data_IF_649186950264
#
_entry.id   IF_649186950264
#
_cell.length_a   1.000
_cell.length_b   1.000
_cell.length_c   1.000
_cell.angle_alpha   90.00
_cell.angle_beta   90.00
_cell.angle_gamma   90.00
#
_symmetry.space_group_name_H-M   'P 1'
#
loop_
_entity.id
_entity.type
_entity.pdbx_description
1 polymer ?
#
# COMPACT_ATOMS: atom_id res chain seq x y z
N UNK A 1 58.89 70.87 -16.57
CA UNK A 1 58.26 69.23 -16.72
C UNK A 1 58.72 68.54 -18.12
N UNK A 2 59.37 67.28 -18.06
CA UNK A 2 59.43 66.67 -19.41
C UNK A 2 58.61 66.08 -19.53
N UNK A 3 57.25 66.69 -21.12
CA UNK A 3 56.28 66.63 -21.41
C UNK A 3 55.85 64.79 -21.64
N UNK A 4 56.75 63.93 -21.15
CA UNK A 4 56.59 62.47 -21.55
C UNK A 4 56.38 62.08 -19.95
N UNK A 5 56.43 62.95 -19.13
CA UNK A 5 56.54 62.38 -17.73
C UNK A 5 54.73 62.20 -17.04
N UNK A 6 54.68 61.07 -17.00
CA UNK A 6 52.95 60.62 -16.39
C UNK A 6 52.90 60.97 -15.31
N UNK A 7 51.90 61.56 -14.34
CA UNK A 7 51.67 62.18 -12.91
C UNK A 7 51.11 60.41 -12.45
N UNK A 8 51.82 60.28 -11.71
CA UNK A 8 51.76 59.42 -10.32
C UNK A 8 50.35 59.15 -10.13
N UNK A 9 49.60 58.22 -10.66
CA UNK A 9 47.83 58.62 -10.05
C UNK A 9 47.49 56.78 -8.78
N UNK A 10 48.91 56.71 -8.75
CA UNK A 10 48.98 54.97 -7.66
C UNK A 10 47.69 56.23 -6.53
N UNK A 11 47.44 57.05 -6.28
CA UNK A 11 46.64 57.41 -5.14
C UNK A 11 45.00 57.85 -5.29
N UNK A 12 44.75 57.92 -6.93
CA UNK A 12 43.79 58.14 -6.85
C UNK A 12 42.39 57.14 -7.04
N UNK A 13 42.89 55.92 -7.13
CA UNK A 13 41.80 55.12 -7.08
C UNK A 13 42.54 54.61 -5.30
N UNK A 14 41.58 54.85 -4.37
CA UNK A 14 41.87 54.26 -3.04
C UNK A 14 41.71 53.11 -2.89
N UNK A 15 42.78 52.23 -3.69
CA UNK A 15 43.22 50.56 -4.04
C UNK A 15 42.88 50.41 -2.17
N UNK A 16 42.08 49.37 -2.09
CA UNK A 16 41.98 48.77 -0.79
C UNK A 16 43.56 48.35 -0.20
N UNK A 17 44.03 48.37 0.61
CA UNK A 17 45.03 47.90 1.30
C UNK A 17 45.31 46.50 1.33
N UNK A 18 46.38 45.57 1.20
CA UNK A 18 46.44 44.07 1.20
C UNK A 18 45.83 44.01 2.37
N UNK A 19 46.15 44.76 3.49
CA UNK A 19 45.29 44.41 4.72
C UNK A 19 43.65 44.38 4.86
N UNK A 20 43.45 45.23 4.14
CA UNK A 20 41.72 45.60 4.19
C UNK A 20 41.37 44.32 3.26
N UNK A 21 41.94 43.99 2.55
CA UNK A 21 41.43 42.84 1.97
C UNK A 21 41.66 41.72 2.35
N UNK A 22 42.01 41.50 3.12
CA UNK A 22 42.29 40.33 4.33
C UNK A 22 41.18 40.11 5.44
N UNK A 23 41.15 41.59 5.67
CA UNK A 23 40.16 41.89 6.74
C UNK A 23 38.58 41.77 6.18
N UNK A 24 38.81 42.25 5.07
CA UNK A 24 37.32 41.88 4.44
C UNK A 24 36.87 40.82 3.86
N UNK A 25 37.82 39.65 3.31
CA UNK A 25 37.51 37.98 3.24
C UNK A 25 37.85 37.41 4.26
N UNK A 26 38.16 37.91 5.53
CA UNK A 26 37.91 37.37 6.80
C UNK A 26 36.38 37.03 7.62
N UNK A 27 35.97 38.48 7.02
CA UNK A 27 34.48 38.76 7.72
C UNK A 27 33.75 37.96 6.24
N UNK A 28 33.92 37.92 5.17
CA UNK A 28 33.29 37.18 3.90
C UNK A 28 33.52 35.56 4.60
N UNK A 29 34.41 35.10 5.07
CA UNK A 29 34.63 33.33 5.21
C UNK A 29 33.58 33.32 6.80
N UNK A 30 33.72 33.87 7.58
CA UNK A 30 33.33 33.78 8.60
C UNK A 30 31.72 33.67 8.95
N UNK A 31 31.09 34.64 8.12
CA UNK A 31 29.95 34.89 7.57
C UNK A 31 29.29 33.47 6.56
N UNK A 32 29.75 32.62 6.13
CA UNK A 32 29.97 31.99 5.58
C UNK A 32 29.90 30.31 6.06
N UNK A 33 31.04 30.44 7.21
CA UNK A 33 30.90 29.50 8.45
C UNK A 33 29.73 29.41 8.85
N UNK A 34 29.27 30.45 9.43
CA UNK A 34 28.14 30.91 10.16
C UNK A 34 26.59 30.04 9.50
N UNK A 35 26.71 30.62 8.37
CA UNK A 35 25.41 29.74 6.83
C UNK A 35 25.99 28.41 6.84
N UNK A 36 27.22 28.01 6.22
CA UNK A 36 26.60 27.00 6.78
C UNK A 36 26.35 25.99 7.80
N UNK A 37 26.61 26.30 8.58
CA UNK A 37 26.92 25.51 10.67
C UNK A 37 25.19 25.69 10.69
N UNK A 38 24.62 26.98 10.05
CA UNK A 38 23.33 26.96 10.16
C UNK A 38 22.36 25.69 9.02
N UNK A 39 23.07 25.98 8.01
CA UNK A 39 22.58 24.65 6.96
C UNK A 39 22.89 23.70 7.62
N UNK A 40 23.89 22.71 8.02
CA UNK A 40 23.86 21.88 8.46
C UNK A 40 23.59 21.11 10.01
N UNK A 41 23.01 22.03 10.65
CA UNK A 41 22.01 22.04 11.70
C UNK A 41 20.23 21.93 11.28
N UNK A 42 19.75 22.46 10.34
CA UNK A 42 18.53 21.84 9.47
C UNK A 42 18.50 20.97 9.08
N UNK A 43 19.70 20.51 8.10
CA UNK A 43 20.06 19.40 7.47
C UNK A 43 19.72 18.27 8.32
N UNK A 44 20.74 18.33 9.50
CA UNK A 44 20.27 17.17 10.54
C UNK A 44 18.90 16.98 11.37
N UNK A 45 18.45 18.16 11.14
CA UNK A 45 16.99 17.84 12.27
C UNK A 45 16.50 17.50 11.06
N UNK A 46 16.46 17.66 9.30
CA UNK A 46 15.42 17.20 8.76
C UNK A 46 15.75 15.82 8.58
N UNK A 47 16.62 15.63 8.58
CA UNK A 47 16.88 13.38 8.27
C UNK A 47 16.71 13.43 9.82
N UNK A 48 16.80 13.59 10.86
CA UNK A 48 16.39 12.78 12.36
C UNK A 48 14.54 12.38 12.37
N UNK A 49 13.43 13.83 12.06
CA UNK A 49 12.47 13.94 11.49
C UNK A 49 12.15 12.78 10.46
N UNK A 50 13.51 12.46 9.12
CA UNK A 50 12.97 11.68 8.17
C UNK A 50 12.91 10.36 8.76
N UNK A 51 14.17 10.27 9.62
CA UNK A 51 14.04 8.72 9.76
C UNK A 51 13.40 8.31 10.91
N UNK A 52 12.73 9.35 11.91
CA UNK A 52 11.34 9.34 12.61
C UNK A 52 9.80 8.49 12.04
N UNK A 53 9.62 9.16 10.61
CA UNK A 53 8.92 9.03 9.74
C UNK A 53 9.27 7.61 9.20
N UNK A 54 9.96 7.12 9.11
CA UNK A 54 10.24 5.78 8.16
C UNK A 54 9.65 5.27 9.18
N UNK A 55 10.58 4.85 10.40
CA UNK A 55 9.99 3.86 11.27
C UNK A 55 8.75 3.87 11.56
N UNK A 56 7.86 5.19 11.83
CA UNK A 56 6.89 5.01 12.19
C UNK A 56 5.73 4.23 11.04
N UNK A 57 6.16 4.95 9.74
CA UNK A 57 5.45 3.62 8.45
C UNK A 57 5.85 2.79 8.46
N UNK A 58 7.24 2.40 8.82
CA UNK A 58 7.58 0.70 8.80
C UNK A 58 6.56 -0.17 9.65
N UNK A 59 6.96 0.47 11.11
CA UNK A 59 5.41 0.33 11.71
C UNK A 59 4.04 -0.31 11.47
N UNK A 60 4.08 0.62 11.31
CA UNK A 60 2.10 0.73 10.40
C UNK A 60 2.13 -0.41 9.28
N UNK A 61 3.73 -0.46 8.17
CA UNK A 61 2.98 -1.36 7.29
C UNK A 61 3.04 -2.69 7.80
N UNK A 62 4.02 -2.66 9.19
CA UNK A 62 3.97 -4.33 9.05
C UNK A 62 2.61 -4.64 10.13
N UNK A 63 2.11 -3.77 10.47
CA UNK A 63 0.68 -4.19 11.27
C UNK A 63 -0.15 -4.17 9.86
N UNK A 64 -0.12 -3.32 9.22
CA UNK A 64 -1.08 -4.00 7.98
C UNK A 64 -0.66 -5.23 7.67
N UNK A 65 0.54 -5.40 6.89
CA UNK A 65 1.19 -7.18 6.82
C UNK A 65 0.28 -8.26 7.21
N UNK A 66 0.77 -7.85 8.78
CA UNK A 66 -0.08 -9.21 10.18
C UNK A 66 -1.53 -8.90 9.56
N UNK A 67 -2.51 -7.78 9.88
CA UNK A 67 -3.55 -7.97 9.42
C UNK A 67 -4.26 -8.16 8.17
N UNK A 68 -3.85 -8.00 6.91
CA UNK A 68 -3.80 -8.24 5.69
C UNK A 68 -3.40 -10.54 5.99
N UNK A 69 -2.22 -10.51 6.53
CA UNK A 69 -2.31 -11.81 6.73
C UNK A 69 -3.38 -12.71 7.21
N UNK A 70 -3.64 -12.30 8.32
CA UNK A 70 -4.97 -13.27 9.55
C UNK A 70 -6.12 -13.15 8.80
N UNK A 71 -6.70 -11.69 7.64
CA UNK A 71 -7.65 -11.70 7.09
C UNK A 71 -7.63 -12.85 5.66
N UNK A 72 -6.59 -12.64 5.36
CA UNK A 72 -6.26 -14.04 4.14
C UNK A 72 -6.50 -15.34 4.96
N UNK A 73 -6.16 -15.98 5.94
CA UNK A 73 -6.23 -17.07 6.61
C UNK A 73 -7.85 -17.26 6.48
N UNK A 74 -8.81 -16.34 7.81
CA UNK A 74 -9.50 -16.34 7.85
C UNK A 74 -10.65 -16.42 6.40
N UNK A 75 -10.24 -15.56 5.49
CA UNK A 75 -11.19 -15.62 4.34
C UNK A 75 -10.88 -16.99 3.36
N UNK A 76 -9.74 -17.78 3.56
CA UNK A 76 -9.33 -19.25 2.90
C UNK A 76 -10.32 -19.76 4.03
N UNK A 77 -10.21 -19.90 4.92
CA UNK A 77 -10.83 -20.97 6.15
C UNK A 77 -12.19 -20.70 5.64
N UNK A 78 -13.25 -19.65 5.92
CA UNK A 78 -14.68 -19.44 5.30
C UNK A 78 -14.62 -19.82 4.15
N UNK A 79 -13.49 -19.73 3.10
CA UNK A 79 -14.03 -20.37 1.79
C UNK A 79 -14.15 -21.97 2.06
N UNK A 80 -13.09 -22.13 2.55
CA UNK A 80 -13.62 -23.61 2.53
C UNK A 80 -14.16 -24.78 3.38
N UNK A 81 -14.74 -23.91 4.34
CA UNK A 81 -16.31 -24.14 5.01
C UNK A 81 -17.62 -24.02 4.01
N UNK A 82 -17.37 -22.51 3.16
CA UNK A 82 -18.21 -22.84 2.28
C UNK A 82 -18.20 -23.89 1.19
N UNK A 83 -17.45 -24.33 0.56
CA UNK A 83 -17.48 -25.66 -0.52
C UNK A 83 -17.55 -26.89 0.30
N UNK A 84 -17.25 -27.05 1.78
CA UNK A 84 -17.65 -28.23 2.34
C UNK A 84 -19.25 -28.14 2.45
N UNK A 85 -19.94 -27.33 3.21
CA UNK A 85 -21.21 -26.89 3.44
C UNK A 85 -22.01 -27.40 1.61
N UNK A 86 -21.42 -26.49 0.84
CA UNK A 86 -22.16 -27.03 -0.33
C UNK A 86 -22.25 -28.09 -0.87
N UNK A 87 -21.24 -29.00 -1.02
CA UNK A 87 -20.42 -30.45 -1.19
C UNK A 87 -21.27 -31.05 -0.57
N UNK A 88 -21.43 -31.58 0.83
CA UNK A 88 -22.59 -32.03 1.67
C UNK A 88 -23.69 -32.04 1.25
N UNK A 89 -23.93 -30.53 1.29
CA UNK A 89 -25.73 -30.03 0.76
C UNK A 89 -26.01 -30.94 -0.29
N UNK A 90 -25.42 -30.53 -1.55
CA UNK A 90 -24.99 -30.95 -2.86
C UNK A 90 -25.89 -32.65 -2.71
N UNK A 91 -24.68 -33.43 -1.97
CA UNK A 91 -24.68 -35.10 -1.68
C UNK A 91 -26.24 -34.99 -0.87
N UNK A 92 -26.85 -34.58 0.22
CA UNK A 92 -28.13 -34.55 1.05
C UNK A 92 -29.15 -34.27 -0.14
N UNK A 93 -29.07 -33.58 -1.18
CA UNK A 93 -30.03 -33.31 -1.53
C UNK A 93 -30.71 -34.59 -2.85
N UNK A 94 -29.39 -35.14 -3.40
CA UNK A 94 -29.15 -35.76 -4.45
C UNK A 94 -29.32 -37.23 -3.71
N UNK A 95 -29.56 -37.32 -2.55
CA UNK A 95 -29.75 -38.52 -2.00
C UNK A 95 -31.40 -38.58 -1.56
N UNK A 96 -31.73 -37.30 -1.26
CA UNK A 96 -33.81 -36.78 -1.15
C UNK A 96 -34.25 -37.17 -2.58
N UNK A 97 -33.34 -36.43 -4.02
CA UNK A 97 -34.33 -37.03 -4.98
C UNK A 97 -34.37 -38.27 -5.51
N UNK A 98 -33.45 -38.69 -5.04
CA UNK A 98 -33.36 -40.41 -5.71
C UNK A 98 -34.52 -41.11 -5.17
N UNK A 99 -34.36 -40.46 -3.48
CA UNK A 99 -35.99 -41.44 -2.87
C UNK A 99 -37.27 -40.59 -3.32
N UNK A 100 -37.45 -39.66 -3.53
CA UNK A 100 -38.73 -38.61 -3.73
C UNK A 100 -38.62 -39.73 -5.16
N UNK A 101 -37.86 -39.65 -6.07
CA UNK A 101 -38.04 -40.61 -7.36
C UNK A 101 -38.24 -42.52 -7.53
N UNK A 102 -37.87 -42.56 -6.67
CA UNK A 102 -38.42 -44.04 -5.76
C UNK A 102 -39.77 -44.10 -5.36
N UNK A 103 -39.77 -43.28 -4.81
CA UNK A 103 -40.92 -43.59 -4.18
C UNK A 103 -42.42 -42.99 -5.14
N UNK A 104 -41.98 -41.94 -5.76
CA UNK A 104 -42.99 -41.55 -7.19
C UNK A 104 -42.96 -42.46 -7.78
N UNK A 105 -41.89 -43.44 -8.54
CA UNK A 105 -42.12 -44.33 -9.16
C UNK A 105 -43.01 -45.44 -8.49
N UNK A 106 -42.98 -45.87 -7.14
CA UNK A 106 -43.92 -47.40 -6.80
C UNK A 106 -45.07 -46.73 -6.41
N UNK A 107 -45.07 -45.21 -5.87
CA UNK A 107 -46.89 -44.34 -6.08
C UNK A 107 -47.19 -45.02 -7.27
N UNK A 108 -46.87 -44.62 -8.68
CA UNK A 108 -47.16 -44.86 -10.19
C UNK A 108 -47.79 -46.61 -10.43
N UNK A 109 -46.86 -47.04 -9.83
CA UNK A 109 -47.34 -48.69 -9.92
C UNK A 109 -48.35 -49.26 -9.83
N UNK A 110 -48.63 -48.48 -8.07
CA UNK A 110 -49.22 -48.64 -7.55
C UNK A 110 -50.31 -48.50 -7.83
N UNK A 111 -50.87 -46.95 -8.21
CA UNK A 111 -52.21 -46.71 -8.35
C UNK A 111 -52.65 -47.40 -10.02
N UNK A 112 -51.53 -47.72 -10.72
CA UNK A 112 -52.00 -48.03 -11.97
C UNK A 112 -52.31 -49.95 -11.68
N UNK A 113 -52.25 -50.08 -10.76
CA UNK A 113 -52.61 -51.39 -10.25
C UNK A 113 -54.19 -50.77 -9.49
N UNK A 114 -54.34 -50.12 -8.94
CA UNK A 114 -55.66 -49.97 -8.52
C UNK A 114 -56.88 -49.55 -9.11
N UNK A 115 -56.65 -49.08 -10.61
CA UNK A 115 -57.80 -48.67 -11.43
C UNK A 115 -58.29 -49.51 -11.66
N UNK A 116 -60.09 -49.38 -11.05
CA UNK A 116 -60.65 -50.79 -11.77
C UNK A 116 -60.91 -50.35 -13.17
N UNK A 117 -60.75 -51.61 -13.78
CA UNK A 117 -61.09 -52.36 -15.14
C UNK A 117 -62.68 -51.95 -15.24
N UNK A 118 -63.09 -50.68 -15.44
CA UNK A 118 -64.08 -50.71 -15.98
C UNK A 118 -64.22 -51.37 -17.45
N UNK A 119 -65.27 -52.80 -17.07
CA UNK A 119 -65.43 -53.39 -18.26
C UNK A 119 -65.94 -53.00 -19.50
N UNK A 120 -65.76 -53.07 -20.52
CA UNK A 120 -65.88 -53.03 -22.26
C UNK A 120 -67.29 -53.67 -22.46
N UNK A 121 -68.04 -53.58 -22.50
CA UNK A 121 -69.58 -54.82 -23.16
C UNK A 121 -70.36 -54.12 -22.92
N UNK A 122 -71.65 -54.40 -23.53
CA UNK A 122 -72.02 -54.21 -24.63
C UNK A 122 -72.89 -53.52 -25.79
N UNK A 123 -72.63 -53.39 -27.19
CA UNK A 123 -73.77 -53.03 -27.94
C UNK A 123 -73.19 -53.01 -29.23
#
# INVERSE_FOLDING_TARGET
MDPYEIEDTSDWLGCPTPLDTCRHQLRMLDNEIQELTLQIRQARQNIFKLVEMHTEAANERDTLRSQLATAKAEAADANSLATEIETRSNWELMAKDKHISELTAKLRALTCQDQPVGLPGDR
#
